data_IF_688372637333
#
_entry.id   IF_688372637333
#
_cell.length_a   1.000
_cell.length_b   1.000
_cell.length_c   1.000
_cell.angle_alpha   90.00
_cell.angle_beta   90.00
_cell.angle_gamma   90.00
#
_symmetry.space_group_name_H-M   'P 1'
#
loop_
_entity.id
_entity.type
_entity.pdbx_description
1 polymer ?
#
# COMPACT_ATOMS: atom_id res chain seq x y z
N UNK A 1 -39.62 -40.96 -26.28
CA UNK A 1 -39.73 -40.10 -27.38
C UNK A 1 -38.69 -38.85 -26.74
N UNK A 2 -37.63 -38.24 -27.21
CA UNK A 2 -36.33 -38.65 -27.93
C UNK A 2 -35.07 -38.71 -27.08
N UNK A 3 -34.03 -39.65 -27.45
CA UNK A 3 -32.50 -39.13 -26.87
C UNK A 3 -32.08 -38.18 -28.17
N UNK A 4 -31.66 -37.01 -27.44
CA UNK A 4 -29.90 -36.61 -28.14
C UNK A 4 -29.23 -36.14 -27.23
N UNK A 5 -27.82 -36.83 -26.83
CA UNK A 5 -26.78 -36.54 -27.86
C UNK A 5 -25.91 -34.95 -27.91
N UNK A 6 -25.28 -34.73 -26.45
CA UNK A 6 -24.10 -34.34 -26.98
C UNK A 6 -22.73 -34.35 -27.92
N UNK A 7 -22.49 -34.28 -28.72
CA UNK A 7 -21.37 -33.09 -28.88
C UNK A 7 -21.50 -31.78 -29.78
N UNK A 8 -20.87 -30.74 -28.77
CA UNK A 8 -19.85 -29.73 -29.58
C UNK A 8 -18.88 -29.01 -29.11
N UNK A 9 -17.81 -29.55 -29.35
CA UNK A 9 -16.61 -28.87 -29.60
C UNK A 9 -16.57 -27.73 -30.17
N UNK A 10 -16.87 -26.63 -29.56
CA UNK A 10 -16.96 -24.90 -30.30
C UNK A 10 -15.13 -24.86 -30.18
N UNK A 11 -14.54 -25.20 -31.25
CA UNK A 11 -13.25 -24.65 -31.39
C UNK A 11 -12.97 -23.05 -31.30
N UNK A 12 -12.64 -22.32 -30.57
CA UNK A 12 -12.35 -21.24 -30.32
C UNK A 12 -11.17 -21.13 -30.65
N UNK A 13 -11.46 -20.10 -32.52
CA UNK A 13 -10.96 -19.99 -33.37
C UNK A 13 -9.66 -19.04 -33.33
N UNK A 14 -8.30 -19.18 -32.53
CA UNK A 14 -7.60 -18.50 -32.32
C UNK A 14 -6.93 -17.35 -33.86
N UNK A 15 -7.50 -16.30 -33.75
CA UNK A 15 -7.02 -15.68 -34.31
C UNK A 15 -5.63 -15.16 -34.11
N UNK A 16 -4.95 -15.32 -35.33
CA UNK A 16 -3.48 -15.60 -35.13
C UNK A 16 -2.63 -14.03 -34.55
N UNK A 17 -1.93 -14.27 -33.71
CA UNK A 17 -1.64 -13.02 -33.17
C UNK A 17 -0.42 -12.35 -33.93
N UNK A 18 -0.04 -11.11 -33.90
CA UNK A 18 1.03 -10.65 -34.98
C UNK A 18 2.18 -10.69 -34.73
N UNK A 19 2.64 -11.32 -35.36
CA UNK A 19 4.12 -12.04 -35.01
C UNK A 19 4.85 -10.94 -35.04
N UNK A 20 5.96 -11.07 -33.58
CA UNK A 20 7.01 -10.20 -32.98
C UNK A 20 8.03 -9.89 -33.55
N UNK A 21 8.87 -8.84 -34.36
CA UNK A 21 9.57 -8.78 -35.09
C UNK A 21 10.73 -9.38 -34.27
N UNK A 22 11.66 -10.14 -35.20
CA UNK A 22 12.94 -10.56 -34.88
C UNK A 22 13.85 -9.66 -34.47
N UNK A 23 14.77 -9.96 -33.46
CA UNK A 23 15.84 -8.82 -33.12
C UNK A 23 17.31 -8.29 -33.86
N UNK A 24 17.05 -9.37 -35.13
CA UNK A 24 18.23 -8.69 -35.84
C UNK A 24 18.60 -8.72 -37.49
N UNK A 25 17.57 -7.78 -37.43
CA UNK A 25 17.61 -6.94 -38.60
C UNK A 25 18.05 -5.58 -38.06
N UNK A 26 19.31 -5.30 -37.72
CA UNK A 26 19.64 -3.97 -38.05
C UNK A 26 20.72 -4.11 -39.04
N UNK A 27 20.54 -3.25 -40.03
CA UNK A 27 20.75 -2.76 -41.37
C UNK A 27 22.33 -2.39 -41.26
N UNK A 28 22.83 -2.68 -42.39
CA UNK A 28 24.43 -2.78 -42.15
C UNK A 28 25.64 -1.66 -43.04
N UNK A 29 24.76 -0.30 -41.89
CA UNK A 29 25.58 0.90 -42.28
C UNK A 29 25.35 1.55 -41.57
N UNK A 30 26.92 2.04 -40.26
CA UNK A 30 27.45 2.61 -39.71
C UNK A 30 28.85 2.82 -39.40
N UNK A 31 29.73 3.61 -39.89
CA UNK A 31 31.19 3.44 -39.76
C UNK A 31 31.63 4.18 -38.45
N UNK A 32 32.27 3.77 -37.52
CA UNK A 32 33.07 4.47 -36.69
C UNK A 32 32.78 5.68 -35.36
N UNK A 33 32.99 5.26 -33.99
CA UNK A 33 32.76 5.91 -33.31
C UNK A 33 34.92 5.88 -32.83
N UNK A 34 35.44 6.96 -32.68
CA UNK A 34 35.96 8.06 -32.38
C UNK A 34 36.59 7.75 -30.80
N UNK A 35 37.79 6.98 -30.87
CA UNK A 35 38.40 6.84 -29.33
C UNK A 35 38.67 8.25 -28.79
N UNK A 36 37.96 8.90 -28.32
CA UNK A 36 38.43 10.31 -28.22
C UNK A 36 37.86 11.35 -26.85
N UNK A 37 36.31 10.76 -26.29
CA UNK A 37 35.64 11.62 -25.52
C UNK A 37 35.84 10.85 -24.20
N UNK A 38 36.73 11.56 -22.59
CA UNK A 38 36.21 11.75 -21.37
C UNK A 38 34.95 11.87 -21.13
N UNK A 39 34.41 10.57 -21.08
CA UNK A 39 32.87 11.07 -20.13
C UNK A 39 33.50 12.17 -18.87
N UNK A 40 32.72 13.26 -19.13
CA UNK A 40 32.57 14.18 -18.13
C UNK A 40 31.62 13.63 -17.02
N UNK A 41 32.83 13.36 -15.89
CA UNK A 41 32.32 13.05 -14.81
C UNK A 41 31.74 13.62 -14.17
N UNK A 42 29.78 13.70 -14.46
CA UNK A 42 29.16 15.11 -13.35
C UNK A 42 29.35 14.77 -11.98
N UNK A 43 30.21 15.54 -11.98
CA UNK A 43 30.28 15.59 -10.47
C UNK A 43 28.91 15.98 -9.93
N UNK A 44 27.76 15.04 -9.57
CA UNK A 44 26.62 15.68 -9.02
C UNK A 44 27.00 16.06 -7.49
N UNK A 45 26.88 17.27 -7.12
CA UNK A 45 26.72 17.82 -5.82
C UNK A 45 26.21 17.38 -5.41
N UNK A 46 25.86 16.92 -3.87
CA UNK A 46 24.67 16.79 -3.33
C UNK A 46 24.36 17.93 -2.58
N UNK A 47 23.40 18.64 -3.84
CA UNK A 47 21.77 19.04 -3.30
C UNK A 47 21.01 18.21 -2.58
N UNK A 48 20.74 17.82 -1.33
CA UNK A 48 20.25 17.62 -0.83
C UNK A 48 18.30 17.91 -1.69
N UNK A 49 17.26 17.31 -1.41
CA UNK A 49 15.96 17.48 -1.54
C UNK A 49 14.96 16.88 -3.31
N UNK A 50 15.38 15.94 -3.48
CA UNK A 50 14.46 14.99 -4.19
C UNK A 50 14.09 13.60 -3.44
N UNK A 51 14.61 13.58 -2.59
CA UNK A 51 14.54 11.62 -1.86
C UNK A 51 13.47 12.23 -1.18
N UNK A 52 14.14 13.29 -0.38
CA UNK A 52 12.97 13.85 0.95
C UNK A 52 11.72 13.71 0.62
N UNK A 53 11.40 14.59 -0.43
CA UNK A 53 10.14 15.09 -1.19
C UNK A 53 9.50 13.36 -1.25
N UNK A 54 9.94 12.53 -2.14
CA UNK A 54 9.37 11.22 -2.21
C UNK A 54 8.97 10.52 -1.17
N UNK A 55 10.29 10.38 0.18
CA UNK A 55 9.57 9.93 1.02
C UNK A 55 8.45 10.08 2.12
N UNK A 56 8.30 11.28 1.67
CA UNK A 56 7.54 12.59 2.80
C UNK A 56 5.76 11.91 1.64
N UNK A 57 6.36 12.03 0.70
CA UNK A 57 4.91 11.89 0.10
C UNK A 57 4.20 10.16 0.45
N UNK A 58 5.47 8.93 0.42
CA UNK A 58 4.98 8.12 0.27
C UNK A 58 4.49 8.09 1.74
N UNK A 59 5.18 8.60 2.95
CA UNK A 59 4.43 8.51 4.03
C UNK A 59 2.75 9.00 4.51
N UNK A 60 2.57 10.25 3.55
CA UNK A 60 1.18 10.76 3.57
C UNK A 60 0.37 9.38 3.04
N UNK A 61 0.74 8.98 1.70
CA UNK A 61 -0.28 7.34 1.18
C UNK A 61 -0.06 6.96 2.13
N UNK A 62 1.12 6.59 2.84
CA UNK A 62 0.87 5.63 4.04
C UNK A 62 -0.33 6.10 5.17
N UNK A 63 -0.24 6.98 5.40
CA UNK A 63 -0.95 7.91 6.15
C UNK A 63 -2.60 7.82 6.27
N UNK A 64 -2.87 7.96 5.06
CA UNK A 64 -4.20 8.28 4.92
C UNK A 64 -4.90 6.65 4.13
N UNK A 65 -3.63 5.57 3.68
CA UNK A 65 -4.25 4.18 4.11
C UNK A 65 -4.39 4.00 4.81
N UNK A 66 -3.85 4.35 6.29
CA UNK A 66 -4.23 3.42 7.88
C UNK A 66 -5.26 4.02 7.91
N UNK A 67 -5.40 5.45 7.39
CA UNK A 67 -6.54 6.27 8.28
C UNK A 67 -6.66 6.72 9.55
N UNK A 68 -7.64 7.00 10.36
CA UNK A 68 -8.18 7.17 11.72
C UNK A 68 -7.43 6.44 12.57
N UNK A 69 -7.32 5.04 12.12
CA UNK A 69 -6.64 3.99 12.81
C UNK A 69 -5.19 4.18 13.78
N UNK A 70 -5.62 4.67 14.97
CA UNK A 70 -4.34 4.78 15.77
C UNK A 70 -4.54 3.38 17.02
N UNK A 71 -3.16 3.78 17.28
CA UNK A 71 -3.10 2.77 18.72
C UNK A 71 -3.94 2.56 19.82
N UNK A 72 -4.69 1.71 20.15
CA UNK A 72 -6.17 2.45 21.12
C UNK A 72 -7.33 2.00 20.37
N UNK A 73 -7.33 2.35 19.01
CA UNK A 73 -8.94 2.99 18.37
C UNK A 73 -9.26 1.85 18.10
N UNK A 74 -10.41 1.91 17.79
CA UNK A 74 -11.83 0.70 17.93
C UNK A 74 -12.31 1.27 16.75
N UNK A 75 -12.35 0.34 15.37
CA UNK A 75 -12.99 0.55 14.24
C UNK A 75 -14.34 -0.75 14.06
N UNK A 76 -15.15 -0.98 12.88
CA UNK A 76 -16.03 -1.34 12.76
C UNK A 76 -15.86 -1.91 10.99
N UNK A 77 -16.11 -2.76 10.40
CA UNK A 77 -16.16 -2.67 9.21
C UNK A 77 -17.20 -4.07 9.26
N UNK A 78 -17.50 -4.52 7.77
CA UNK A 78 -18.21 -5.55 7.39
C UNK A 78 -18.09 -7.19 8.07
N UNK A 79 -16.81 -7.53 8.34
CA UNK A 79 -15.95 -8.59 9.23
C UNK A 79 -16.08 -8.68 10.60
N UNK A 80 -16.26 -7.63 10.92
CA UNK A 80 -16.15 -7.46 12.88
C UNK A 80 -15.84 -5.97 13.38
N UNK A 81 -15.95 -6.07 14.63
CA UNK A 81 -14.82 -4.91 15.54
C UNK A 81 -14.06 -5.20 15.92
N UNK A 82 -12.53 -4.34 15.76
CA UNK A 82 -11.56 -4.31 15.67
C UNK A 82 -10.65 -3.26 16.48
N UNK A 83 -9.87 -3.78 17.78
CA UNK A 83 -9.54 -2.81 18.20
C UNK A 83 -7.50 -3.14 17.44
N UNK A 84 -7.12 -1.51 17.41
CA UNK A 84 -5.59 -1.18 16.95
C UNK A 84 -4.83 -1.19 18.31
N UNK A 85 -3.63 -2.52 18.73
CA UNK A 85 -3.21 -2.63 19.60
C UNK A 85 -1.51 -2.12 19.27
N UNK A 86 -1.17 -2.06 17.74
CA UNK A 86 -0.06 -1.56 17.39
C UNK A 86 0.06 -1.43 15.95
N UNK A 87 1.01 -0.13 15.46
CA UNK A 87 0.27 0.40 14.45
C UNK A 87 2.16 0.12 13.76
N UNK A 88 2.58 -0.68 12.88
CA UNK A 88 3.70 -1.04 11.99
C UNK A 88 4.22 -0.50 10.67
N UNK A 89 4.83 1.18 10.89
CA UNK A 89 5.08 1.72 9.49
C UNK A 89 6.50 1.17 9.22
N UNK A 90 7.29 0.22 9.86
CA UNK A 90 8.41 0.20 9.36
C UNK A 90 8.17 -1.27 8.10
N UNK A 91 8.32 -1.07 6.63
CA UNK A 91 8.36 -1.90 5.49
C UNK A 91 8.89 -3.07 5.89
N UNK A 92 10.08 -3.62 6.77
CA UNK A 92 10.94 -4.55 6.81
C UNK A 92 9.98 -5.27 7.92
N UNK A 93 9.67 -4.97 8.97
CA UNK A 93 8.33 -5.78 9.94
C UNK A 93 7.60 -5.93 9.38
N UNK A 94 6.42 -5.15 8.81
CA UNK A 94 5.09 -5.32 7.57
C UNK A 94 5.04 -6.61 7.11
N UNK A 95 6.66 -6.74 6.03
CA UNK A 95 6.10 -7.68 5.45
C UNK A 95 6.97 -8.99 6.24
N UNK A 96 7.26 -8.76 7.05
CA UNK A 96 7.78 -10.42 8.37
C UNK A 96 6.38 -11.05 9.07
N UNK A 97 5.23 -9.29 9.21
CA UNK A 97 3.91 -10.13 9.66
C UNK A 97 3.07 -10.42 8.96
N UNK A 98 2.87 -9.48 7.73
CA UNK A 98 2.43 -10.19 6.27
C UNK A 98 2.71 -10.97 5.53
N UNK A 99 3.57 -11.37 5.29
CA UNK A 99 4.31 -12.44 4.54
C UNK A 99 4.66 -12.02 3.22
N UNK A 100 4.34 -10.71 3.03
CA UNK A 100 3.97 -10.40 1.73
C UNK A 100 5.40 -9.14 1.11
N UNK A 101 5.43 -9.07 -0.03
CA UNK A 101 7.13 -8.51 -0.27
C UNK A 101 6.34 -6.84 -0.43
N UNK A 102 5.56 -6.46 -0.99
CA UNK A 102 5.18 -5.48 -1.34
C UNK A 102 4.22 -4.34 0.37
N UNK A 103 4.64 -5.30 1.38
CA UNK A 103 3.92 -4.54 2.61
C UNK A 103 4.57 -3.31 2.80
N UNK A 104 4.54 -2.02 3.03
CA UNK A 104 4.76 -0.99 3.87
C UNK A 104 4.51 -0.73 4.88
N UNK A 105 3.51 -1.32 5.12
CA UNK A 105 2.55 -1.07 6.99
C UNK A 105 1.79 -2.33 7.54
N UNK A 106 1.58 -2.30 8.24
CA UNK A 106 1.01 -3.32 8.90
C UNK A 106 -0.30 -2.94 10.34
N UNK A 107 -0.91 -3.24 11.01
CA UNK A 107 -1.97 -3.13 12.04
C UNK A 107 -1.85 -4.95 12.90
N UNK A 108 -1.55 -4.41 14.10
CA UNK A 108 -1.86 -5.65 14.86
C UNK A 108 -3.31 -5.41 15.75
N UNK A 109 -4.08 -5.95 15.06
CA UNK A 109 -5.56 -6.08 15.85
C UNK A 109 -6.40 -7.08 16.65
N UNK A 110 -6.60 -6.51 17.13
CA UNK A 110 -7.73 -7.78 17.98
C UNK A 110 -9.06 -7.52 17.73
N UNK A 111 -10.05 -8.94 17.67
CA UNK A 111 -11.78 -9.07 17.71
C UNK A 111 -11.64 -8.69 18.60
N UNK A 112 -12.08 -7.79 19.21
CA UNK A 112 -13.57 -7.32 20.33
C UNK A 112 -14.49 -8.14 20.50
N UNK A 113 -15.27 -8.72 19.50
CA UNK A 113 -16.62 -9.40 19.52
C UNK A 113 -16.60 -10.95 19.80
N UNK A 114 -14.91 -11.31 19.83
CA UNK A 114 -14.31 -12.75 20.38
C UNK A 114 -13.76 -12.67 21.41
N UNK A 115 -14.08 -12.89 22.53
CA UNK A 115 -13.44 -12.80 23.86
C UNK A 115 -11.90 -13.62 23.53
N UNK A 116 -11.01 -13.05 24.17
CA UNK A 116 -9.83 -13.90 23.94
C UNK A 116 -9.05 -14.05 22.45
N UNK A 117 -9.84 -13.44 21.67
CA UNK A 117 -9.64 -13.70 20.29
C UNK A 117 -7.54 -13.27 20.46
N UNK A 118 -7.04 -14.32 19.10
CA UNK A 118 -5.64 -14.42 19.10
C UNK A 118 -5.30 -12.78 18.27
N UNK A 119 -4.41 -11.54 18.85
CA UNK A 119 -3.57 -10.86 17.56
C UNK A 119 -3.59 -10.91 16.84
N UNK A 120 -3.86 -10.43 15.22
CA UNK A 120 -3.21 -10.79 14.10
C UNK A 120 -2.99 -9.43 13.08
N UNK A 121 -2.28 -9.70 12.33
CA UNK A 121 -1.49 -8.71 11.44
C UNK A 121 -2.53 -8.11 9.92
N UNK A 122 -2.95 -7.24 9.77
CA UNK A 122 -3.83 -6.62 8.96
C UNK A 122 -3.06 -5.59 7.86
N UNK A 123 -3.08 -5.62 6.80
CA UNK A 123 -2.73 -4.33 5.60
C UNK A 123 -4.13 -3.91 5.16
N UNK A 124 -4.77 -3.88 5.18
CA UNK A 124 -6.20 -3.39 4.42
C UNK A 124 -6.44 -2.32 4.58
N UNK A 125 -6.39 -1.47 3.50
CA UNK A 125 -6.46 -0.40 3.38
C UNK A 125 -7.99 0.71 3.71
N UNK A 126 -8.07 1.75 4.40
CA UNK A 126 -8.99 2.01 5.00
C UNK A 126 -9.84 2.59 4.02
N UNK A 127 -11.15 2.41 4.48
CA UNK A 127 -11.96 2.64 3.12
C UNK A 127 -13.32 3.29 3.32
N UNK A 128 -14.16 3.50 3.12
CA UNK A 128 -15.71 4.20 3.59
C UNK A 128 -16.69 2.64 4.32
N UNK A 129 -16.07 1.72 4.06
CA UNK A 129 -16.62 0.33 4.86
C UNK A 129 -16.21 0.34 6.23
N UNK A 130 -15.06 1.28 6.33
CA UNK A 130 -14.83 1.25 7.77
C UNK A 130 -15.37 2.36 8.70
N UNK A 131 -15.83 1.78 9.46
CA UNK A 131 -16.24 3.24 10.81
C UNK A 131 -15.59 3.17 11.62
N UNK A 132 -14.93 4.41 12.29
CA UNK A 132 -14.49 4.60 13.73
C UNK A 132 -15.06 4.63 14.59
N UNK A 133 -15.69 3.73 15.90
CA UNK A 133 -16.38 3.67 17.22
C UNK A 133 -15.95 4.58 17.99
N UNK A 134 -14.34 4.26 18.41
CA UNK A 134 -13.14 4.95 19.23
C UNK A 134 -12.22 5.56 18.97
N UNK A 135 -11.93 6.77 19.20
CA UNK A 135 -10.90 6.85 18.98
C UNK A 135 -9.63 6.72 19.85
N UNK A 136 -8.33 6.55 19.74
CA UNK A 136 -7.13 6.37 20.77
C UNK A 136 -8.03 7.32 21.75
N UNK A 137 -7.30 6.85 23.48
CA UNK A 137 -7.46 7.10 24.22
C UNK A 137 -6.61 8.44 24.31
N UNK A 138 -5.20 8.53 23.99
CA UNK A 138 -4.48 9.56 23.62
C UNK A 138 -5.13 10.80 22.94
N UNK A 139 -5.61 10.48 21.92
CA UNK A 139 -6.76 11.27 20.93
C UNK A 139 -7.71 12.02 21.71
N UNK A 140 -8.63 11.10 22.37
CA UNK A 140 -9.26 11.75 23.22
C UNK A 140 -8.87 12.90 23.95
N UNK A 141 -7.99 12.53 24.87
CA UNK A 141 -7.41 13.21 26.09
C UNK A 141 -6.55 14.22 25.66
N UNK A 142 -6.05 14.81 24.00
CA UNK A 142 -5.66 15.84 23.30
C UNK A 142 -6.49 16.97 23.14
N UNK A 143 -7.92 16.23 22.48
CA UNK A 143 -8.76 17.07 22.39
C UNK A 143 -9.90 18.07 23.23
N UNK A 144 -9.36 16.85 24.79
CA UNK A 144 -10.01 17.55 26.05
C UNK A 144 -9.06 18.38 26.19
N UNK A 145 -7.88 18.55 26.27
CA UNK A 145 -6.64 19.53 26.83
C UNK A 145 -6.39 20.80 25.72
N UNK A 146 -7.00 20.76 24.62
CA UNK A 146 -7.47 21.26 23.19
C UNK A 146 -8.50 22.59 23.43
N UNK A 147 -9.36 22.17 24.30
CA UNK A 147 -11.05 22.99 24.76
C UNK A 147 -10.50 23.18 25.74
N UNK A 148 -9.67 23.12 26.83
CA UNK A 148 -9.86 23.67 28.26
C UNK A 148 -9.57 25.12 28.30
N UNK A 149 -8.86 25.74 27.15
CA UNK A 149 -8.46 27.51 27.14
C UNK A 149 -9.27 28.39 26.53
N UNK A 150 -10.42 28.55 27.17
CA UNK A 150 -11.67 29.46 26.32
C UNK A 150 -12.45 29.77 27.68
N UNK A 151 -12.88 29.89 28.86
CA UNK A 151 -13.58 30.73 29.37
C UNK A 151 -12.77 31.20 30.76
N UNK A 152 -12.73 32.31 31.11
CA UNK A 152 -11.50 33.05 32.14
C UNK A 152 -11.16 34.74 31.92
N UNK A 153 -12.33 35.09 31.40
CA UNK A 153 -12.55 37.00 31.56
C UNK A 153 -13.60 37.17 32.18
N UNK A 154 -14.42 37.14 33.11
CA UNK A 154 -14.30 38.58 34.02
C UNK A 154 -15.24 39.37 33.20
#
# INVERSE_FOLDING_TARGET
>A
MPSIIAPAVAAAEKKPLPMRPTPHERDGRQPCPDPGRPHAQTHHTPTAEPDSMILEALRRVIDEQIGPRSVGAIYSNTDGAFEVLTVVRDPAQARALLRRRCAQWALIVQDVLRPGAKPFAIGSVWTTSDVLLRPDVDEARRRVQQGGRGGGTR
#
